data_IF_103340521352
#
_entry.id   IF_103340521352
#
_cell.length_a   1.000
_cell.length_b   1.000
_cell.length_c   1.000
_cell.angle_alpha   90.00
_cell.angle_beta   90.00
_cell.angle_gamma   90.00
#
_symmetry.space_group_name_H-M   'P 1'
#
loop_
_entity.id
_entity.type
_entity.pdbx_description
1 polymer ?
#
# COMPACT_ATOMS: atom_id res chain seq x y z
N UNK A 1 -6.19 -26.15 -3.50
CA UNK A 1 -4.62 -25.71 -3.78
C UNK A 1 -4.09 -25.51 -2.84
N UNK A 2 -2.66 -26.02 -2.67
CA UNK A 2 -2.15 -25.68 -1.42
C UNK A 2 -1.90 -26.79 -0.42
N UNK A 3 -1.60 -27.92 -0.34
CA UNK A 3 -1.18 -28.82 0.51
C UNK A 3 0.44 -28.55 0.50
N UNK A 4 1.19 -27.95 1.70
CA UNK A 4 2.54 -26.92 1.31
C UNK A 4 3.09 -26.87 0.06
N UNK A 5 3.32 -25.87 -0.37
CA UNK A 5 3.99 -25.48 -2.06
C UNK A 5 5.38 -26.16 -1.39
N UNK A 6 5.49 -27.11 -2.12
CA UNK A 6 6.68 -28.14 -2.56
C UNK A 6 8.11 -27.72 -3.62
N UNK A 7 7.14 -27.21 -4.54
CA UNK A 7 8.19 -26.51 -5.90
C UNK A 7 8.79 -25.40 -5.31
N UNK A 8 9.84 -24.89 -5.18
CA UNK A 8 10.71 -23.40 -5.12
C UNK A 8 9.94 -22.18 -5.98
N UNK A 9 9.58 -22.64 -7.16
CA UNK A 9 8.83 -22.15 -8.32
C UNK A 9 7.37 -21.16 -7.41
N UNK A 10 6.26 -22.46 -6.73
CA UNK A 10 5.28 -21.68 -6.20
C UNK A 10 5.28 -20.98 -5.09
N UNK A 11 6.18 -21.59 -4.39
CA UNK A 11 6.70 -20.03 -3.63
C UNK A 11 7.26 -19.03 -3.89
N UNK A 12 8.00 -18.85 -5.04
CA UNK A 12 8.73 -17.98 -5.60
C UNK A 12 7.57 -17.23 -6.43
N UNK A 13 6.76 -17.32 -6.66
CA UNK A 13 5.57 -16.93 -7.34
C UNK A 13 3.92 -16.42 -6.30
N UNK A 14 4.31 -17.25 -5.25
CA UNK A 14 3.49 -16.55 -4.11
C UNK A 14 3.83 -15.30 -3.59
N UNK A 15 5.50 -15.15 -3.49
CA UNK A 15 6.17 -14.13 -2.51
C UNK A 15 6.32 -13.36 -3.56
N UNK A 16 6.58 -13.21 -4.73
CA UNK A 16 6.21 -12.17 -6.14
C UNK A 16 4.77 -11.69 -5.87
N UNK A 17 4.10 -12.22 -5.94
CA UNK A 17 2.42 -11.80 -5.47
C UNK A 17 1.97 -11.11 -4.46
N UNK A 18 2.47 -10.92 -3.51
CA UNK A 18 2.31 -10.65 -2.44
C UNK A 18 2.82 -8.73 -2.72
N UNK A 19 3.74 -8.60 -3.58
CA UNK A 19 3.96 -7.20 -3.88
C UNK A 19 3.04 -6.18 -4.18
N UNK A 20 2.00 -7.19 -4.84
CA UNK A 20 0.94 -6.24 -5.57
C UNK A 20 -0.52 -6.68 -4.59
N UNK A 21 -0.45 -7.45 -3.72
CA UNK A 21 -1.65 -8.06 -2.79
C UNK A 21 -1.98 -6.64 -1.90
N UNK A 22 -1.12 -5.65 -1.66
CA UNK A 22 -1.97 -4.64 -1.24
C UNK A 22 -2.73 -3.79 -2.10
N UNK A 23 -2.94 -4.41 -3.50
CA UNK A 23 -3.75 -3.65 -4.08
C UNK A 23 -5.02 -4.53 -4.78
N UNK A 24 -5.20 -5.78 -3.75
CA UNK A 24 -5.87 -6.92 -2.97
C UNK A 24 -5.64 -7.26 -4.67
N UNK A 25 -4.67 -7.62 -6.17
CA UNK A 25 -4.32 -8.53 -6.85
C UNK A 25 -3.96 -9.75 -7.28
N UNK A 26 -2.99 -9.57 -6.05
CA UNK A 26 -2.08 -10.93 -5.48
C UNK A 26 -1.53 -11.60 -7.02
N UNK A 27 -0.80 -10.79 -7.77
CA UNK A 27 -0.26 -11.61 -8.83
C UNK A 27 1.23 -11.13 -8.96
N UNK A 28 2.09 -11.99 -9.50
CA UNK A 28 3.48 -12.10 -10.12
C UNK A 28 3.30 -11.04 -11.39
N UNK A 29 2.97 -11.21 -12.42
CA UNK A 29 2.85 -10.08 -13.51
C UNK A 29 2.43 -8.59 -12.97
N UNK A 30 1.35 -8.08 -11.98
CA UNK A 30 1.58 -6.89 -11.27
C UNK A 30 2.28 -6.39 -10.59
N UNK A 31 3.12 -7.59 -9.87
CA UNK A 31 3.70 -7.24 -8.59
C UNK A 31 5.43 -6.74 -9.70
N UNK A 32 5.78 -7.27 -10.64
CA UNK A 32 6.86 -7.28 -11.45
C UNK A 32 6.57 -6.09 -12.54
N UNK A 33 5.80 -6.04 -12.71
CA UNK A 33 5.03 -4.33 -13.35
C UNK A 33 5.46 -3.21 -12.42
N UNK A 34 4.79 -3.75 -11.22
CA UNK A 34 4.67 -2.23 -10.05
C UNK A 34 6.53 -1.86 -9.97
N UNK A 35 7.33 -3.20 -9.73
CA UNK A 35 8.67 -2.85 -9.98
C UNK A 35 9.42 -2.72 -10.58
N UNK A 36 9.14 -2.73 -11.82
CA UNK A 36 9.91 -2.63 -13.43
C UNK A 36 9.54 -0.83 -13.44
N UNK A 37 8.20 -0.57 -13.21
CA UNK A 37 7.48 1.05 -13.44
C UNK A 37 8.24 1.64 -12.15
N UNK A 38 8.22 1.83 -11.25
CA UNK A 38 9.09 1.87 -9.75
C UNK A 38 10.42 1.74 -10.60
N UNK A 39 11.36 1.04 -10.60
CA UNK A 39 12.79 0.92 -10.81
C UNK A 39 13.03 2.17 -12.35
N UNK A 40 12.16 2.12 -13.35
CA UNK A 40 11.95 3.15 -14.57
C UNK A 40 12.02 4.74 -14.11
N UNK A 41 10.77 4.51 -12.66
CA UNK A 41 10.61 5.94 -12.51
C UNK A 41 11.37 6.49 -11.13
N UNK A 42 12.94 5.22 -10.55
CA UNK A 42 13.58 6.06 -10.00
C UNK A 42 14.92 6.89 -10.92
N UNK A 43 15.42 5.51 -11.56
CA UNK A 43 16.43 5.79 -12.69
C UNK A 43 16.25 7.07 -13.69
N UNK A 44 14.80 7.74 -13.98
CA UNK A 44 14.53 8.82 -14.65
C UNK A 44 14.56 9.76 -13.76
N UNK A 45 13.99 9.70 -12.47
CA UNK A 45 14.29 11.02 -11.13
C UNK A 45 15.57 10.77 -10.98
N UNK A 46 16.44 10.11 -11.10
CA UNK A 46 18.09 10.46 -10.93
C UNK A 46 18.85 11.13 -12.13
N UNK A 47 18.50 10.93 -12.90
CA UNK A 47 18.75 11.84 -13.97
C UNK A 47 18.62 13.01 -14.95
N UNK A 48 17.05 13.79 -14.01
CA UNK A 48 16.64 14.31 -13.87
C UNK A 48 15.88 14.17 -15.24
N UNK A 49 15.29 13.72 -15.35
CA UNK A 49 14.41 12.89 -16.90
C UNK A 49 12.64 14.20 -16.62
N UNK A 50 12.38 15.15 -17.09
CA UNK A 50 11.00 15.40 -17.33
C UNK A 50 9.60 14.35 -17.10
N UNK A 51 9.88 12.99 -17.82
CA UNK A 51 8.82 12.31 -17.62
C UNK A 51 8.86 11.70 -16.41
N UNK A 52 10.02 11.55 -15.54
CA UNK A 52 10.25 10.98 -14.56
C UNK A 52 8.61 10.79 -13.21
N UNK A 53 7.94 11.21 -13.95
CA UNK A 53 6.33 10.94 -12.98
C UNK A 53 6.20 12.40 -12.15
N UNK A 54 5.82 11.65 -10.74
CA UNK A 54 5.44 12.42 -9.26
C UNK A 54 6.89 11.74 -8.78
N UNK A 55 7.97 12.78 -8.08
CA UNK A 55 8.56 12.18 -7.17
C UNK A 55 8.48 10.76 -6.46
N UNK A 56 9.64 9.72 -7.04
CA UNK A 56 9.05 8.46 -6.44
C UNK A 56 9.69 8.53 -4.50
N UNK A 57 8.99 7.68 -3.57
CA UNK A 57 9.56 7.81 -2.44
C UNK A 57 9.45 9.36 -1.59
N UNK A 58 8.67 9.70 -1.79
CA UNK A 58 8.49 11.47 -1.33
C UNK A 58 9.25 12.17 -1.68
N UNK A 59 10.03 11.65 -3.32
CA UNK A 59 11.46 12.67 -3.49
C UNK A 59 12.66 12.74 -2.92
N UNK A 60 12.83 11.83 -1.82
CA UNK A 60 14.02 11.41 -0.70
C UNK A 60 15.38 11.40 -1.86
N UNK A 61 14.85 10.56 -2.53
CA UNK A 61 15.95 9.88 -3.37
C UNK A 61 16.57 8.56 -2.65
N UNK A 62 15.50 8.23 -1.55
CA UNK A 62 15.77 7.07 -0.55
C UNK A 62 15.48 5.50 -1.10
N UNK A 63 14.50 5.55 -2.56
CA UNK A 63 14.19 4.18 -3.03
C UNK A 63 15.32 2.97 -3.39
N UNK A 64 15.73 3.22 -3.39
CA UNK A 64 16.93 1.67 -3.16
C UNK A 64 16.68 1.39 -1.67
N UNK A 65 16.77 1.69 -1.14
CA UNK A 65 17.07 1.42 0.38
C UNK A 65 15.54 0.82 0.84
N UNK A 66 14.77 1.99 0.78
CA UNK A 66 13.23 1.54 1.08
C UNK A 66 12.83 0.40 0.13
N UNK A 67 13.41 -0.03 -1.24
CA UNK A 67 12.67 -1.00 -1.75
C UNK A 67 13.34 -2.52 -1.18
N UNK A 68 14.90 -1.95 -1.02
CA UNK A 68 15.45 -3.01 -0.19
C UNK A 68 14.77 -3.63 1.24
N UNK A 69 14.46 -2.97 2.16
CA UNK A 69 14.19 -2.63 3.40
C UNK A 69 12.68 -3.72 3.03
N UNK A 70 11.50 -3.12 2.32
CA UNK A 70 10.44 -3.82 2.03
C UNK A 70 10.67 -5.49 1.43
N UNK A 71 11.29 -5.49 0.36
CA UNK A 71 11.59 -6.76 -0.14
C UNK A 71 12.12 -7.65 1.16
N UNK A 72 13.36 -6.93 1.89
CA UNK A 72 13.66 -8.16 3.15
C UNK A 72 12.43 -8.55 3.99
N UNK A 73 11.84 -7.55 4.38
CA UNK A 73 11.07 -7.31 5.37
C UNK A 73 9.57 -8.50 4.45
N UNK A 74 9.39 -8.79 3.39
CA UNK A 74 8.59 -9.40 2.93
C UNK A 74 9.19 -10.87 2.65
N UNK A 75 10.20 -11.21 2.56
CA UNK A 75 10.92 -12.44 2.06
C UNK A 75 11.23 -13.21 4.06
N UNK A 76 11.28 -12.22 4.76
CA UNK A 76 11.70 -12.73 6.41
C UNK A 76 10.27 -12.67 6.95
N UNK A 77 8.91 -12.03 6.61
CA UNK A 77 7.56 -12.60 6.86
C UNK A 77 7.41 -13.61 6.27
N UNK A 78 7.57 -13.69 4.98
CA UNK A 78 7.24 -15.44 4.40
C UNK A 78 8.16 -16.65 4.96
N UNK A 79 9.13 -15.86 5.48
CA UNK A 79 9.93 -17.33 5.93
C UNK A 79 9.43 -17.76 7.31
N UNK A 80 9.27 -16.91 8.20
CA UNK A 80 9.21 -16.67 9.76
C UNK A 80 7.45 -17.39 9.65
N UNK A 81 6.36 -16.84 9.03
CA UNK A 81 5.21 -17.17 8.96
C UNK A 81 4.30 -17.50 8.15
N UNK A 82 5.05 -18.03 6.92
CA UNK A 82 4.23 -18.35 5.82
C UNK A 82 3.80 -19.81 6.33
N UNK A 83 4.41 -20.71 7.06
CA UNK A 83 3.42 -21.49 7.79
C UNK A 83 2.28 -21.51 8.12
N UNK A 84 1.95 -20.40 8.34
CA UNK A 84 0.33 -19.90 8.56
C UNK A 84 -0.27 -19.72 7.32
N UNK A 85 -0.16 -19.80 6.06
CA UNK A 85 -1.17 -20.11 4.93
C UNK A 85 -1.15 -21.10 4.85
N UNK A 86 -2.52 -21.59 4.87
CA UNK A 86 -3.01 -23.45 4.11
C UNK A 86 -4.00 -22.70 2.88
N UNK A 87 -3.93 -23.69 2.56
CA UNK A 87 -5.10 -23.65 1.13
C UNK A 87 -6.45 -23.31 1.59
N UNK A 88 -7.04 -23.43 2.77
CA UNK A 88 -8.34 -22.36 3.22
C UNK A 88 -7.77 -21.16 3.88
N UNK A 89 -6.57 -20.87 4.39
CA UNK A 89 -7.04 -19.81 5.71
C UNK A 89 -5.70 -18.77 4.64
N UNK A 90 -6.51 -17.49 4.12
CA UNK A 90 -5.55 -16.39 3.53
C UNK A 90 -4.85 -15.87 5.06
N UNK A 91 -3.48 -15.07 4.39
CA UNK A 91 -2.77 -14.72 5.42
C UNK A 91 -2.51 -13.35 5.54
N UNK A 92 -1.81 -11.86 5.87
CA UNK A 92 -1.22 -11.10 5.18
C UNK A 92 0.24 -10.97 5.31
N UNK A 93 1.20 -11.62 4.69
CA UNK A 93 2.27 -11.62 4.73
C UNK A 93 3.34 -10.77 3.89
N UNK A 94 2.53 -9.95 2.95
CA UNK A 94 2.55 -8.71 2.46
C UNK A 94 2.81 -7.92 3.47
N UNK A 95 2.27 -7.69 4.52
CA UNK A 95 2.22 -6.72 5.36
C UNK A 95 3.40 -5.81 5.83
N UNK A 96 4.48 -6.69 6.26
CA UNK A 96 5.63 -6.08 5.85
C UNK A 96 6.71 -5.41 4.58
N UNK A 97 5.95 -5.58 3.47
CA UNK A 97 6.25 -4.97 2.41
C UNK A 97 6.11 -3.56 2.23
N UNK A 98 4.65 -3.14 2.53
CA UNK A 98 4.38 -2.01 2.52
C UNK A 98 3.49 -0.83 3.97
N UNK A 99 4.41 -1.20 5.01
CA UNK A 99 4.49 -0.36 5.85
C UNK A 99 5.75 -0.31 7.01
N UNK A 100 6.14 -0.98 7.62
CA UNK A 100 7.24 -0.49 8.69
C UNK A 100 8.48 -0.24 8.05
N UNK A 101 9.21 -1.07 7.31
CA UNK A 101 9.84 -1.65 6.61
C UNK A 101 10.64 -0.09 5.66
N UNK A 102 9.20 0.27 5.18
CA UNK A 102 9.85 1.59 4.33
C UNK A 102 9.66 2.62 4.98
N UNK A 103 8.72 3.09 5.89
CA UNK A 103 8.37 4.06 6.89
C UNK A 103 10.09 4.06 8.02
N UNK A 104 10.74 3.14 8.15
CA UNK A 104 11.89 3.27 9.01
C UNK A 104 12.98 3.84 8.14
N UNK A 105 12.87 3.58 6.69
CA UNK A 105 13.76 4.61 5.83
C UNK A 105 13.78 5.73 5.78
N UNK A 106 12.42 6.41 5.38
CA UNK A 106 11.93 7.31 5.12
C UNK A 106 12.14 8.33 6.50
N UNK A 107 11.97 7.58 7.49
CA UNK A 107 12.01 8.51 9.07
C UNK A 107 13.83 8.59 9.63
N UNK A 108 14.59 7.32 9.32
CA UNK A 108 15.74 7.50 9.64
C UNK A 108 16.48 7.23 8.85
N UNK A 109 16.52 7.58 7.54
CA UNK A 109 17.74 7.76 6.31
C UNK A 109 17.73 6.35 5.66
N UNK A 110 18.69 6.35 4.95
CA UNK A 110 19.24 5.06 4.20
C UNK A 110 20.53 4.50 5.64
N UNK A 111 20.71 3.40 4.50
CA UNK A 111 21.88 2.68 4.76
C UNK A 111 21.53 1.12 5.24
N UNK A 112 22.29 -0.03 5.42
CA UNK A 112 21.97 -1.21 6.07
C UNK A 112 21.43 -1.56 6.96
N UNK A 113 22.12 -1.09 8.30
CA UNK A 113 21.44 -0.93 9.80
C UNK A 113 19.84 -0.84 9.72
N UNK A 114 19.47 0.36 8.72
CA UNK A 114 17.86 1.05 8.93
C UNK A 114 17.45 0.18 7.85
N UNK A 115 17.33 -0.39 7.22
CA UNK A 115 16.84 -1.35 6.16
C UNK A 115 16.62 -2.47 6.85
N UNK A 116 17.75 -3.16 7.44
CA UNK A 116 17.98 -4.62 7.54
C UNK A 116 17.03 -4.72 9.37
N UNK A 117 17.41 -3.46 10.05
CA UNK A 117 16.41 -3.54 11.12
C UNK A 117 14.93 -3.22 11.10
N UNK A 118 14.85 -2.06 9.65
CA UNK A 118 13.21 -1.94 9.66
C UNK A 118 12.57 -3.31 8.71
N UNK A 119 13.60 -4.24 7.92
CA UNK A 119 12.78 -5.59 7.68
C UNK A 119 13.00 -6.75 9.06
N UNK A 120 13.32 -6.67 10.01
CA UNK A 120 13.26 -7.45 10.75
C UNK A 120 12.33 -6.99 11.62
N UNK A 121 12.28 -5.76 11.80
CA UNK A 121 11.06 -5.16 12.90
C UNK A 121 9.50 -5.70 12.49
N UNK A 122 9.66 -4.91 11.16
CA UNK A 122 8.30 -5.62 10.10
C UNK A 122 7.69 -7.04 10.00
N UNK A 123 8.95 -7.69 10.09
CA UNK A 123 8.49 -8.90 9.78
C UNK A 123 7.94 -9.80 11.74
N UNK A 124 8.74 -9.31 12.25
CA UNK A 124 8.42 -9.56 13.82
C UNK A 124 7.56 -8.91 14.83
N UNK A 125 7.55 -7.67 14.00
CA UNK A 125 6.14 -7.09 14.95
C UNK A 125 4.77 -6.73 14.28
N UNK A 126 4.93 -6.50 13.10
CA UNK A 126 3.79 -6.16 11.81
C UNK A 126 3.21 -7.26 11.71
N UNK A 127 3.75 -8.18 10.90
CA UNK A 127 3.16 -9.43 10.58
C UNK A 127 2.72 -10.15 11.66
N UNK A 128 3.13 -10.66 12.72
CA UNK A 128 2.51 -11.51 13.56
C UNK A 128 1.26 -10.14 14.24
N UNK A 129 1.41 -9.05 14.34
CA UNK A 129 0.11 -8.38 15.04
C UNK A 129 -1.15 -8.32 13.80
N UNK A 130 -1.01 -7.92 12.74
CA UNK A 130 -1.76 -8.59 11.23
C UNK A 130 -2.66 -9.98 11.88
N UNK A 131 -1.45 -10.95 11.81
CA UNK A 131 -2.07 -12.43 11.92
C UNK A 131 -3.18 -12.46 13.24
N UNK A 132 -2.70 -11.93 14.26
CA UNK A 132 -3.39 -11.67 15.28
C UNK A 132 -4.74 -11.43 15.33
N UNK A 133 -4.93 -10.08 14.89
CA UNK A 133 -6.47 -9.24 14.71
C UNK A 133 -7.37 -9.81 13.74
N UNK A 134 -5.85 -10.65 12.63
CA UNK A 134 -7.07 -11.23 11.27
C UNK A 134 -7.63 -12.69 11.50
N UNK A 135 -7.20 -13.50 12.44
CA UNK A 135 -7.53 -14.84 12.77
C UNK A 135 -8.04 -14.58 13.76
N UNK A 136 -7.91 -13.80 15.01
CA UNK A 136 -9.08 -13.84 16.35
C UNK A 136 -9.80 -12.48 16.32
N UNK A 137 -9.82 -11.79 15.81
CA UNK A 137 -10.61 -10.57 15.43
C UNK A 137 -11.85 -10.76 14.23
N UNK A 138 -11.19 -10.77 13.14
CA UNK A 138 -11.96 -10.11 11.91
C UNK A 138 -12.49 -10.92 11.48
N UNK A 139 -11.78 -12.38 11.31
CA UNK A 139 -12.63 -14.09 10.92
C UNK A 139 -13.89 -14.15 11.82
N UNK A 140 -13.29 -14.22 13.09
CA UNK A 140 -14.64 -15.01 14.31
C UNK A 140 -15.90 -13.94 14.00
N UNK A 141 -15.53 -12.70 13.36
CA UNK A 141 -16.66 -11.44 13.55
C UNK A 141 -17.12 -11.29 12.16
N UNK A 142 -16.60 -11.81 11.22
CA UNK A 142 -17.08 -12.02 9.98
C UNK A 142 -16.59 -10.60 9.19
N UNK A 143 -15.81 -9.87 9.49
CA UNK A 143 -15.21 -8.48 8.87
C UNK A 143 -14.12 -8.65 7.99
N UNK A 144 -14.59 -7.58 7.20
CA UNK A 144 -12.89 -7.69 5.87
C UNK A 144 -11.40 -7.68 6.66
N UNK A 145 -11.00 -8.66 6.43
CA UNK A 145 -10.09 -8.81 7.11
C UNK A 145 -8.65 -7.68 6.71
N UNK A 146 -9.05 -6.56 5.99
CA UNK A 146 -7.93 -5.20 5.65
C UNK A 146 -8.18 -4.64 7.10
N UNK A 147 -9.23 -4.82 7.50
CA UNK A 147 -9.49 -3.98 9.12
C UNK A 147 -8.26 -4.73 9.92
N UNK A 148 -8.04 -5.88 9.95
CA UNK A 148 -6.93 -6.88 10.60
C UNK A 148 -5.59 -6.42 10.18
N UNK A 149 -5.44 -6.66 8.82
CA UNK A 149 -4.24 -5.63 8.30
C UNK A 149 -3.40 -4.45 8.57
N UNK A 150 -4.42 -3.44 8.36
CA UNK A 150 -4.11 -2.24 8.48
C UNK A 150 -4.09 -1.88 10.46
N UNK A 151 -4.68 -2.26 10.91
CA UNK A 151 -4.64 -2.48 12.34
C UNK A 151 -3.54 -2.76 12.77
N UNK A 152 -3.12 -3.95 12.39
CA UNK A 152 -1.86 -4.68 12.85
C UNK A 152 -0.97 -4.01 12.42
N UNK A 153 -0.98 -3.19 11.76
CA UNK A 153 0.27 -2.43 10.67
C UNK A 153 0.77 -1.28 11.67
N UNK A 154 -0.61 -0.71 11.91
CA UNK A 154 -0.54 0.66 12.91
C UNK A 154 -0.05 -0.08 14.34
N UNK A 155 0.00 -0.98 15.07
CA UNK A 155 -0.31 -1.23 16.21
C UNK A 155 1.35 -1.59 16.22
N UNK A 156 1.89 -2.62 15.05
CA UNK A 156 3.22 -3.17 15.18
C UNK A 156 4.00 -2.21 14.84
N UNK A 157 3.72 -1.03 14.34
CA UNK A 157 4.94 0.15 13.96
C UNK A 157 4.92 1.17 14.96
N UNK A 158 3.74 1.67 15.68
CA UNK A 158 3.41 2.11 16.65
C UNK A 158 4.60 1.76 17.76
N UNK A 159 4.58 0.60 18.23
CA UNK A 159 5.94 -0.43 19.01
C UNK A 159 7.04 -0.68 18.30
N UNK A 160 7.45 -0.63 16.97
CA UNK A 160 8.92 -0.35 16.70
C UNK A 160 9.25 1.07 16.52
N UNK A 161 8.55 2.12 16.17
CA UNK A 161 8.93 3.59 16.86
C UNK A 161 9.46 3.81 18.28
N UNK A 162 8.31 3.09 18.79
CA UNK A 162 9.01 3.52 20.39
C UNK A 162 9.98 2.28 20.56
N UNK A 163 10.44 1.78 20.25
CA UNK A 163 11.08 0.59 20.42
C UNK A 163 12.79 1.19 19.80
N UNK A 164 12.30 2.09 18.62
CA UNK A 164 13.77 2.82 18.21
C UNK A 164 14.04 3.94 18.82
N UNK A 165 13.34 4.55 19.44
CA UNK A 165 13.28 5.72 20.30
C UNK A 165 13.70 5.40 21.69
N UNK A 166 13.42 4.14 22.01
CA UNK A 166 14.08 3.75 23.41
C UNK A 166 15.75 2.55 23.12
N UNK A 167 16.04 3.00 21.66
CA UNK A 167 16.95 2.27 21.42
C UNK A 167 17.43 2.31 20.31
N UNK A 168 18.26 3.98 20.25
CA UNK A 168 18.55 4.88 19.11
C UNK A 168 19.31 3.85 18.46
N UNK A 169 20.43 2.82 19.14
CA UNK A 169 21.68 2.46 18.31
C UNK A 169 20.65 0.97 17.08
N UNK A 170 19.51 0.97 17.44
CA UNK A 170 19.13 0.16 15.89
C UNK A 170 18.92 0.72 15.01
N UNK A 171 18.68 2.63 14.68
CA UNK A 171 18.67 3.23 13.26
C UNK A 171 19.32 4.72 13.56
N UNK A 172 20.71 4.62 14.35
CA UNK A 172 21.27 5.66 14.16
C UNK A 172 22.52 5.29 12.95
N UNK A 173 22.09 5.97 11.80
CA UNK A 173 22.90 6.05 10.90
C UNK A 173 23.64 7.03 10.27
N UNK A 174 24.68 6.78 9.71
CA UNK A 174 25.48 8.17 8.82
C UNK A 174 25.36 8.86 7.33
N UNK A 175 24.21 7.93 6.96
CA UNK A 175 23.96 7.96 5.49
C UNK A 175 23.20 9.36 5.32
N UNK A 176 24.29 9.93 4.40
CA UNK A 176 23.98 11.34 3.93
C UNK A 176 23.06 11.10 2.60
N UNK A 177 21.59 11.61 2.50
CA UNK A 177 20.92 11.71 1.24
C UNK A 177 21.88 12.49 0.46
N UNK A 178 21.78 12.15 -0.98
CA UNK A 178 22.25 12.99 -2.04
C UNK A 178 21.18 13.99 -2.41
N UNK A 179 21.66 15.41 -1.71
CA UNK A 179 20.93 16.37 -2.43
C UNK A 179 19.77 16.31 -3.69
N UNK A 180 18.90 15.92 -3.93
CA UNK A 180 18.51 16.20 -5.22
C UNK A 180 17.70 18.04 -5.30
N UNK A 181 18.28 18.57 -6.25
CA UNK A 181 18.00 19.86 -6.99
C UNK A 181 16.38 20.41 -6.72
N UNK A 182 15.56 21.12 -6.13
CA UNK A 182 14.42 21.52 -5.72
C UNK A 182 14.38 21.72 -6.99
N UNK A 183 12.85 21.26 -7.54
CA UNK A 183 12.16 21.91 -8.63
C UNK A 183 11.39 23.18 -9.00
N UNK A 184 12.61 23.73 -9.84
CA UNK A 184 12.87 24.66 -10.31
C UNK A 184 11.58 26.00 -10.53
N UNK A 185 10.35 25.15 -10.77
CA UNK A 185 9.17 25.63 -10.66
C UNK A 185 8.00 24.93 -9.97
N UNK A 186 6.79 25.46 -9.66
CA UNK A 186 6.58 24.84 -8.55
C UNK A 186 4.85 24.24 -9.78
N UNK A 187 4.38 23.15 -8.83
CA UNK A 187 3.49 22.01 -9.92
C UNK A 187 2.09 23.03 -10.58
N UNK A 188 2.03 22.74 -11.52
CA UNK A 188 0.79 23.65 -12.04
C UNK A 188 -0.11 22.44 -11.86
N UNK A 189 -1.44 22.65 -11.05
CA UNK A 189 -2.18 21.80 -10.95
C UNK A 189 -3.36 21.45 -12.03
N UNK A 190 -2.81 21.60 -13.17
CA UNK A 190 -3.79 21.49 -14.26
C UNK A 190 -4.72 19.99 -14.21
N UNK A 191 -5.92 19.61 -15.41
CA UNK A 191 -6.36 18.45 -15.38
C UNK A 191 -5.79 17.23 -15.51
N UNK A 192 -4.33 17.48 -16.38
CA UNK A 192 -3.42 15.95 -16.71
C UNK A 192 -2.49 15.92 -15.47
N UNK A 193 -2.17 16.85 -14.40
CA UNK A 193 -2.05 16.81 -13.01
C UNK A 193 -2.84 15.97 -12.31
N UNK A 194 -4.21 16.02 -12.22
CA UNK A 194 -5.29 15.37 -11.61
C UNK A 194 -5.16 14.06 -12.55
N UNK A 195 -5.37 13.52 -13.65
CA UNK A 195 -5.03 12.88 -14.10
C UNK A 195 -3.98 11.65 -13.46
N UNK A 196 -2.74 12.71 -13.77
CA UNK A 196 -1.94 11.74 -13.34
C UNK A 196 -1.32 11.13 -12.01
N UNK A 197 -1.97 12.20 -10.79
CA UNK A 197 -2.50 11.95 -9.60
C UNK A 197 -3.16 10.58 -9.62
N UNK A 198 -4.47 10.75 -10.23
CA UNK A 198 -5.27 9.66 -9.95
C UNK A 198 -4.82 8.18 -10.18
N UNK A 199 -3.81 7.90 -11.32
CA UNK A 199 -2.62 7.18 -11.55
C UNK A 199 -1.62 6.82 -10.54
N UNK A 200 -0.72 7.75 -10.04
CA UNK A 200 -0.05 7.72 -9.13
C UNK A 200 -0.25 7.08 -7.55
N UNK A 201 -1.84 7.23 -7.12
CA UNK A 201 -2.41 6.73 -6.37
C UNK A 201 -2.08 5.13 -5.76
N UNK A 202 -2.27 4.54 -7.17
CA UNK A 202 -1.96 3.04 -7.44
C UNK A 202 -0.89 2.44 -6.79
N UNK A 203 0.31 3.51 -6.46
CA UNK A 203 1.40 2.87 -6.16
C UNK A 203 1.57 3.55 -4.90
N UNK A 204 0.54 4.55 -4.27
CA UNK A 204 1.30 5.36 -2.82
C UNK A 204 1.33 4.44 -1.94
N UNK A 205 0.65 3.28 -1.57
CA UNK A 205 0.70 2.41 -0.49
C UNK A 205 1.85 1.93 -0.15
N UNK A 206 2.40 0.97 -1.32
CA UNK A 206 4.05 1.08 -1.05
C UNK A 206 5.17 2.06 -0.99
N UNK A 207 4.32 3.26 -0.98
CA UNK A 207 5.21 4.61 -0.52
C UNK A 207 6.02 5.34 -2.00
N UNK A 208 5.49 4.51 -3.52
CA UNK A 208 6.50 4.69 -4.12
C UNK A 208 5.52 6.42 -4.81
N UNK A 209 4.09 6.68 -5.04
CA UNK A 209 3.33 7.10 -5.19
C UNK A 209 3.59 8.34 -6.36
N UNK A 210 4.10 7.16 -8.31
CA UNK A 210 4.61 7.37 -9.10
C UNK A 210 3.58 6.82 -10.25
N UNK A 211 3.27 7.47 -11.03
CA UNK A 211 2.22 6.98 -11.91
C UNK A 211 3.11 5.86 -13.09
N UNK A 212 4.28 6.17 -13.28
CA UNK A 212 4.74 5.05 -14.38
C UNK A 212 4.75 3.56 -13.17
N UNK A 213 5.03 3.83 -12.29
CA UNK A 213 5.31 1.89 -10.58
C UNK A 213 3.67 2.25 -11.26
N UNK A 214 2.47 2.65 -10.92
CA UNK A 214 1.20 2.28 -11.12
C UNK A 214 0.76 2.10 -12.72
N UNK A 215 1.06 1.98 -13.54
CA UNK A 215 0.82 1.61 -15.01
C UNK A 215 1.78 0.82 -14.95
N UNK A 216 3.08 0.46 -14.76
CA UNK A 216 3.29 -0.93 -14.51
C UNK A 216 2.70 -2.28 -14.07
N UNK A 217 1.98 -1.66 -12.62
CA UNK A 217 1.32 -2.08 -12.13
C UNK A 217 -0.51 -2.25 -12.74
N UNK A 218 -0.84 -1.61 -13.18
CA UNK A 218 -1.92 -1.95 -14.19
C UNK A 218 -1.73 -2.58 -15.62
N UNK A 219 -0.89 -2.47 -16.24
CA UNK A 219 -0.43 -3.29 -17.24
C UNK A 219 -0.23 -4.68 -16.67
N UNK A 220 0.45 -4.88 -15.69
CA UNK A 220 0.71 -5.86 -15.38
C UNK A 220 -0.56 -6.98 -15.14
N UNK A 221 -1.46 -6.50 -14.01
CA UNK A 221 -2.83 -6.95 -13.95
C UNK A 221 -3.57 -7.14 -15.36
N UNK A 222 -3.54 -6.66 -16.23
CA UNK A 222 -4.65 -6.43 -17.11
C UNK A 222 -4.16 -7.68 -18.15
N UNK A 223 -3.14 -7.06 -18.24
CA UNK A 223 -1.77 -8.90 -18.60
C UNK A 223 -2.33 -10.23 -17.71
N UNK A 224 -2.03 -10.05 -16.63
CA UNK A 224 -2.91 -11.29 -16.07
C UNK A 224 -4.47 -11.37 -16.55
N UNK A 225 -5.23 -10.56 -16.35
CA UNK A 225 -6.36 -10.88 -16.41
C UNK A 225 -6.90 -11.47 -17.75
N UNK A 226 -6.15 -10.92 -19.11
CA UNK A 226 -5.90 -11.43 -20.57
C UNK A 226 -5.64 -12.82 -20.41
N UNK A 227 -4.70 -13.01 -19.57
CA UNK A 227 -4.26 -14.25 -20.18
C UNK A 227 -4.82 -15.75 -19.07
N UNK A 228 -5.44 -15.20 -17.75
CA UNK A 228 -6.78 -16.21 -16.82
C UNK A 228 -7.65 -14.77 -16.28
N UNK A 229 -8.59 -15.12 -16.77
CA UNK A 229 -9.43 -13.84 -15.99
C UNK A 229 -9.49 -14.13 -14.54
N UNK A 230 -9.60 -15.12 -13.93
CA UNK A 230 -9.51 -15.80 -12.52
C UNK A 230 -8.06 -15.52 -11.70
N UNK A 231 -6.91 -15.62 -12.59
CA UNK A 231 -5.43 -15.47 -12.01
C UNK A 231 -5.35 -14.33 -11.04
N UNK A 232 -5.74 -13.35 -11.29
CA UNK A 232 -5.73 -12.04 -10.39
C UNK A 232 -7.04 -11.95 -9.28
N UNK A 233 -7.06 -11.14 -8.36
CA UNK A 233 -7.97 -10.99 -7.38
C UNK A 233 -8.59 -11.95 -6.26
N UNK A 234 -7.65 -12.85 -6.23
CA UNK A 234 -7.85 -14.18 -5.66
C UNK A 234 -8.84 -15.24 -6.34
N UNK A 235 -8.82 -15.29 -7.41
CA UNK A 235 -10.10 -15.97 -7.60
C UNK A 235 -11.34 -15.44 -7.84
N UNK A 236 -11.46 -13.98 -7.51
CA UNK A 236 -13.03 -13.79 -7.84
C UNK A 236 -13.86 -13.21 -8.58
N UNK A 237 -12.91 -13.43 -10.17
CA UNK A 237 -13.50 -12.81 -11.37
C UNK A 237 -13.46 -11.37 -10.94
N UNK A 238 -13.64 -11.10 -9.79
CA UNK A 238 -13.92 -9.58 -9.58
C UNK A 238 -13.03 -8.37 -9.97
N UNK A 239 -11.53 -8.63 -10.91
CA UNK A 239 -10.95 -7.50 -11.11
C UNK A 239 -10.90 -6.42 -12.13
N UNK A 240 -12.12 -6.22 -13.34
CA UNK A 240 -12.48 -5.43 -13.82
C UNK A 240 -13.02 -4.56 -12.75
N UNK A 241 -14.12 -4.80 -12.06
CA UNK A 241 -14.96 -3.47 -11.30
C UNK A 241 -14.23 -3.54 -10.30
N UNK A 242 -13.25 -3.76 -9.34
CA UNK A 242 -12.01 -3.58 -8.83
C UNK A 242 -11.43 -2.20 -9.18
N UNK A 243 -10.84 -2.75 -10.25
CA UNK A 243 -9.86 -1.71 -10.78
C UNK A 243 -10.36 -0.11 -11.41
N UNK A 244 -11.98 -0.67 -11.99
CA UNK A 244 -12.85 0.57 -12.38
C UNK A 244 -13.48 0.99 -10.71
N UNK A 245 -13.54 0.55 -10.15
CA UNK A 245 -13.73 1.59 -8.88
C UNK A 245 -12.97 1.87 -7.65
N UNK A 246 -11.47 1.08 -7.85
CA UNK A 246 -10.35 1.97 -7.14
C UNK A 246 -10.10 3.09 -8.40
N UNK A 247 -9.88 3.56 -9.81
CA UNK A 247 -9.96 4.08 -10.34
C UNK A 247 -10.87 5.29 -10.29
N UNK A 248 -12.26 5.26 -9.92
CA UNK A 248 -13.25 5.82 -9.45
C UNK A 248 -12.52 6.81 -8.21
N UNK A 249 -12.87 6.14 -7.27
CA UNK A 249 -12.64 6.44 -5.60
C UNK A 249 -11.22 7.31 -6.11
N UNK A 250 -10.33 7.10 -6.43
CA UNK A 250 -8.86 7.81 -6.84
C UNK A 250 -9.69 9.16 -7.71
N UNK A 251 -10.44 8.93 -8.55
CA UNK A 251 -10.30 10.48 -9.18
C UNK A 251 -11.60 11.15 -8.47
N UNK A 252 -12.41 10.46 -7.69
CA UNK A 252 -13.26 11.74 -7.21
C UNK A 252 -12.45 12.16 -6.04
N UNK A 253 -11.79 11.02 -5.38
CA UNK A 253 -10.64 12.09 -4.39
C UNK A 253 -9.83 13.13 -4.49
N UNK A 254 -9.31 12.98 -5.57
CA UNK A 254 -8.25 13.87 -6.14
C UNK A 254 -8.58 15.13 -6.83
N UNK A 255 -10.08 15.17 -7.49
CA UNK A 255 -10.83 16.11 -8.07
C UNK A 255 -11.67 16.97 -6.76
N UNK A 256 -12.50 16.28 -5.47
CA UNK A 256 -12.78 17.06 -4.70
C UNK A 256 -11.68 17.30 -3.56
N UNK A 257 -10.65 16.86 -3.52
CA UNK A 257 -9.42 17.26 -2.15
C UNK A 257 -8.37 17.84 -3.08
N UNK A 258 -8.37 18.41 -3.92
CA UNK A 258 -7.40 18.97 -5.03
C UNK A 258 -6.71 20.46 -4.12
N UNK A 259 -7.82 21.52 -3.64
CA UNK A 259 -7.85 22.24 -2.78
C UNK A 259 -6.74 22.08 -2.06
N UNK A 260 -7.22 20.51 -0.75
CA UNK A 260 -6.26 20.15 -0.12
C UNK A 260 -4.79 19.52 -0.17
N UNK A 261 -4.65 18.98 -1.62
CA UNK A 261 -3.20 18.68 -2.27
C UNK A 261 -2.40 20.41 -2.48
N UNK A 262 -3.35 21.09 -3.07
CA UNK A 262 -2.34 22.24 -3.01
C UNK A 262 -1.80 22.95 -2.18
N UNK A 263 -2.93 23.33 -1.13
CA UNK A 263 -2.34 23.96 0.51
C UNK A 263 -1.25 23.38 1.59
N UNK A 264 -1.61 21.62 0.89
CA UNK A 264 -0.17 20.88 2.29
C UNK A 264 0.28 19.98 1.36
N UNK A 265 0.57 20.67 0.00
CA UNK A 265 1.31 19.73 -0.70
C UNK A 265 1.07 18.24 -0.88
N UNK A 266 0.39 17.38 0.09
CA UNK A 266 0.22 15.93 -0.10
C UNK A 266 -0.93 15.46 0.36
N UNK A 267 -1.71 14.98 0.16
CA UNK A 267 -2.83 14.30 0.72
C UNK A 267 -3.56 12.87 0.47
N UNK A 268 -3.83 12.23 1.27
CA UNK A 268 -4.20 11.05 1.50
C UNK A 268 -5.04 10.20 0.78
N UNK A 269 -5.46 10.50 -0.56
CA UNK A 269 -6.57 10.02 -1.77
C UNK A 269 -6.37 8.60 -2.13
N UNK A 270 -5.08 8.03 -1.97
CA UNK A 270 -5.41 6.52 -2.13
C UNK A 270 -5.77 5.79 -0.98
N UNK A 271 -5.83 6.16 -0.06
CA UNK A 271 -6.29 5.52 1.40
C UNK A 271 -7.89 4.70 0.58
N UNK A 272 -9.01 5.32 0.74
CA UNK A 272 -10.26 4.40 -0.05
C UNK A 272 -9.66 3.26 -0.69
N UNK A 273 -8.75 3.53 -1.60
CA UNK A 273 -8.48 3.02 -2.77
C UNK A 273 -7.81 1.18 -2.68
N UNK A 274 -6.87 1.07 -1.32
CA UNK A 274 -6.55 -0.34 -0.50
C UNK A 274 -6.97 -0.58 0.30
N UNK A 275 -8.90 0.05 0.17
CA UNK A 275 -9.04 -0.36 1.61
C UNK A 275 -10.20 -0.73 1.50
N UNK A 276 -11.27 0.50 1.77
CA UNK A 276 -12.58 0.87 1.68
C UNK A 276 -12.92 -0.22 0.39
N UNK A 277 -12.84 0.31 -1.42
CA UNK A 277 -13.05 -0.59 -2.14
C UNK A 277 -13.09 -1.93 -2.00
N UNK A 278 -11.80 -2.05 -2.34
CA UNK A 278 -11.52 -3.64 -2.92
C UNK A 278 -12.41 -4.45 -1.12
N UNK A 279 -12.44 -4.08 -0.22
CA UNK A 279 -13.45 -4.18 1.04
C UNK A 279 -14.71 -4.59 0.11
N UNK A 280 -15.42 -3.94 0.12
CA UNK A 280 -16.43 -4.09 -0.43
C UNK A 280 -16.71 -4.56 -1.79
N UNK A 281 -15.93 -4.29 -3.02
CA UNK A 281 -16.13 -5.01 -4.53
C UNK A 281 -16.40 -6.55 -3.61
N UNK A 282 -14.84 -7.10 -3.12
CA UNK A 282 -15.12 -8.35 -2.66
C UNK A 282 -15.75 -9.02 -1.96
N UNK A 283 -16.89 -8.21 -1.04
CA UNK A 283 -17.65 -8.59 -0.37
C UNK A 283 -19.10 -8.87 -1.08
N UNK A 284 -19.54 -7.69 -1.92
CA UNK A 284 -20.60 -7.70 -2.31
C UNK A 284 -20.81 -7.64 -3.99
N UNK A 285 -19.72 -7.44 -4.48
CA UNK A 285 -19.46 -7.85 -5.81
C UNK A 285 -19.52 -7.17 -6.80
N UNK A 286 -19.41 -6.61 -8.26
CA UNK A 286 -19.00 -5.33 -8.72
C UNK A 286 -20.43 -5.02 -9.27
N UNK A 287 -21.32 -4.66 -8.85
CA UNK A 287 -22.50 -4.37 -9.31
C UNK A 287 -22.19 -2.50 -9.07
N UNK A 288 -22.93 -1.32 -10.32
CA UNK A 288 -22.62 -0.51 -10.45
C UNK A 288 -22.98 0.24 -8.81
N UNK A 289 -24.00 0.16 -7.91
CA UNK A 289 -24.44 0.57 -6.86
C UNK A 289 -23.28 0.16 -5.73
N UNK A 290 -22.53 -1.20 -5.52
CA UNK A 290 -21.04 -0.94 -4.83
C UNK A 290 -19.88 0.05 -5.26
N UNK A 291 -19.88 -0.27 -6.48
CA UNK A 291 -18.93 0.29 -7.20
C UNK A 291 -18.96 1.93 -6.72
N UNK A 292 -19.92 2.62 -7.56
CA UNK A 292 -21.09 3.70 -7.04
C UNK A 292 -20.15 4.41 -5.57
N UNK A 293 -21.24 3.63 -4.80
CA UNK A 293 -21.32 4.01 -3.34
C UNK A 293 -20.00 3.85 -2.63
N UNK A 294 -19.04 2.43 -2.44
CA UNK A 294 -18.23 2.40 -2.04
C UNK A 294 -16.91 3.76 -2.02
N UNK A 295 -16.66 3.70 -3.24
CA UNK A 295 -16.17 5.07 -4.32
C UNK A 295 -16.29 6.44 -3.65
N UNK A 296 -17.16 6.39 -3.93
CA UNK A 296 -17.77 8.52 -3.08
C UNK A 296 -17.72 7.77 -1.69
N UNK A 297 -18.43 6.84 -0.66
CA UNK A 297 -18.24 6.80 0.35
C UNK A 297 -16.61 6.76 0.91
N UNK A 298 -15.83 6.44 0.21
CA UNK A 298 -14.42 6.17 0.92
C UNK A 298 -13.50 7.53 0.13
N UNK A 299 -13.77 8.11 -1.09
CA UNK A 299 -13.30 9.33 -0.89
C UNK A 299 -13.73 10.74 -0.63
N UNK A 300 -14.72 10.42 0.04
CA UNK A 300 -15.23 11.59 1.29
C UNK A 300 -14.70 11.45 2.42
N UNK A 301 -14.58 10.35 3.29
CA UNK A 301 -14.49 10.19 4.25
C UNK A 301 -12.77 9.54 4.94
N UNK A 302 -12.44 8.73 4.03
CA UNK A 302 -11.12 7.99 4.25
C UNK A 302 -10.12 9.12 4.16
N UNK A 303 -9.85 9.93 3.22
CA UNK A 303 -8.82 11.31 3.22
C UNK A 303 -9.04 12.00 4.16
N UNK A 304 -9.67 12.75 4.29
CA UNK A 304 -9.86 13.36 5.47
C UNK A 304 -9.50 12.88 6.92
N UNK A 305 -10.15 11.56 7.17
CA UNK A 305 -9.50 11.11 8.70
C UNK A 305 -8.25 11.18 8.64
N UNK A 306 -7.45 10.11 7.77
CA UNK A 306 -6.07 9.89 7.18
C UNK A 306 -5.68 10.98 7.59
N UNK A 307 -5.74 12.52 7.23
CA UNK A 307 -4.79 13.38 7.33
C UNK A 307 -5.20 14.12 8.47
N UNK A 308 -6.39 14.22 9.18
CA UNK A 308 -6.69 14.29 10.37
C UNK A 308 -5.74 13.54 11.71
N UNK A 309 -5.43 12.17 11.42
CA UNK A 309 -5.42 11.09 12.27
C UNK A 309 -3.45 11.33 12.04
N UNK A 310 -3.27 11.34 10.66
CA UNK A 310 -1.62 11.74 10.69
C UNK A 310 -1.15 12.81 11.04
N UNK A 311 -1.82 14.29 11.02
CA UNK A 311 -1.53 15.13 11.97
C UNK A 311 -1.18 15.47 13.06
N UNK A 312 -1.59 14.43 14.09
CA UNK A 312 -2.01 14.24 15.49
C UNK A 312 -1.13 13.26 16.13
N UNK A 313 -0.27 12.72 15.07
CA UNK A 313 0.74 11.60 15.68
C UNK A 313 1.93 12.77 15.67
N UNK A 314 2.93 12.28 17.03
CA UNK A 314 3.82 12.77 17.32
C UNK A 314 5.22 12.59 15.92
N UNK A 315 6.35 13.81 16.16
CA UNK A 315 7.07 13.70 15.00
C UNK A 315 7.61 12.62 14.88
N UNK A 316 8.13 11.57 15.83
CA UNK A 316 9.29 10.26 15.77
C UNK A 316 8.33 8.96 15.62
N UNK A 317 6.92 9.65 15.09
CA UNK A 317 6.16 8.16 14.43
C UNK A 317 5.91 8.95 12.91
N UNK A 318 5.82 7.70 11.70
CA UNK A 318 5.70 8.21 10.68
C UNK A 318 4.17 8.06 10.31
N UNK A 319 3.59 9.57 9.63
CA UNK A 319 2.59 9.51 9.40
C UNK A 319 1.64 8.68 8.44
N UNK A 320 2.10 7.75 7.62
CA UNK A 320 1.32 6.45 7.31
C UNK A 320 0.55 5.77 8.40
N UNK A 321 1.14 5.70 9.67
CA UNK A 321 0.03 5.33 10.60
C UNK A 321 -1.32 6.01 10.80
N UNK A 322 -1.24 7.30 10.37
CA UNK A 322 -2.63 7.79 10.64
C UNK A 322 -3.45 7.20 9.13
N UNK A 323 -2.87 6.85 8.10
CA UNK A 323 -3.44 6.66 6.90
C UNK A 323 -4.13 5.18 7.35
N UNK A 324 -3.28 3.96 7.71
CA UNK A 324 -3.46 2.74 7.77
C UNK A 324 -4.63 2.57 9.11
N UNK A 325 -4.84 3.49 10.43
CA UNK A 325 -5.67 3.32 11.19
C UNK A 325 -6.94 4.29 10.18
N UNK A 326 -7.12 5.02 9.74
CA UNK A 326 -8.31 5.64 8.72
C UNK A 326 -8.56 4.31 7.73
N UNK A 327 -8.17 4.03 7.06
CA UNK A 327 -8.39 2.35 6.21
C UNK A 327 -9.14 1.65 7.26
N UNK A 328 -8.96 0.82 8.53
CA UNK A 328 -9.66 0.22 9.17
C UNK A 328 -10.90 0.94 9.53
N UNK A 329 -11.23 2.12 10.23
CA UNK A 329 -12.01 2.79 10.43
C UNK A 329 -13.28 2.86 9.30
N UNK A 330 -12.99 3.59 8.28
CA UNK A 330 -13.36 3.61 7.11
C UNK A 330 -14.35 2.87 6.32
N UNK A 331 -13.46 1.54 6.62
CA UNK A 331 -13.95 0.45 6.12
C UNK A 331 -14.75 0.17 7.02
N UNK A 332 -14.61 -0.40 8.07
CA UNK A 332 -15.77 -0.92 9.47
C UNK A 332 -16.59 0.36 9.41
N UNK A 333 -16.94 1.23 9.40
CA UNK A 333 -18.31 2.24 8.87
C UNK A 333 -18.51 2.04 7.05
N UNK A 334 -17.99 1.94 6.43
CA UNK A 334 -18.81 2.13 5.33
C UNK A 334 -18.88 0.57 4.34
N UNK A 335 -18.14 0.25 4.50
CA UNK A 335 -17.95 -1.29 3.93
C UNK A 335 -20.02 -2.09 4.40
N UNK A 336 -20.56 -1.93 5.52
CA UNK A 336 -21.84 -2.76 5.73
C UNK A 336 -22.86 -1.15 5.49
N UNK A 337 -22.65 -0.28 5.28
CA UNK A 337 -23.33 1.14 4.72
C UNK A 337 -23.39 0.50 3.29
N UNK A 338 -22.39 0.36 2.87
CA UNK A 338 -22.73 0.08 1.01
C UNK A 338 -23.41 -1.19 1.11
N UNK A 339 -23.13 -2.17 1.83
CA UNK A 339 -24.09 -3.43 1.73
C UNK A 339 -25.71 -3.18 2.01
N UNK A 340 -25.97 -1.82 2.83
CA UNK A 340 -27.39 -1.88 2.99
C UNK A 340 -27.92 -1.27 1.82
N UNK A 341 -27.22 -0.29 1.29
CA UNK A 341 -27.77 0.10 -0.15
C UNK A 341 -27.66 -0.46 -1.75
N UNK A 342 -26.91 -1.37 -0.82
CA UNK A 342 -26.67 -2.50 -2.69
C UNK A 342 -27.84 -3.62 -2.46
N UNK A 343 -28.56 -3.98 -1.43
CA UNK A 343 -29.93 -4.83 -1.25
C UNK A 343 -31.09 -4.43 -1.22
#
# INVERSE_FOLDING_TARGET
>A
MVTSLPDPAAWLRWVLGDISEVAFYKHELASLGLLSGAYLAWWASKRGKAWQGFPISYGTGLWPWLITSSLLGLILSNLLWGWSVTAETWQPTFAAFVSLPAAMVLMFGGGWKVAFNGAVLGALLVTPTCLLIVNYVCVPLGLPVVIGNVSGMAIGSVIAFLLCRRLPVLVRCDYITPTKPIPAKPPTYNLLWSIRRVLADFSEAPFFGNELASLGLLAGVLLAYVLNPLSPGYGSGLILPLVGAQALTSAIGVVIWRQQWIKRGWYPTYVPLVSVVPAAVLTYGGSWAVVGASALLGALIAPPLACTLAGRLPAHIHPYIGNVISMALSTLIIVPLVGRLAT
#
